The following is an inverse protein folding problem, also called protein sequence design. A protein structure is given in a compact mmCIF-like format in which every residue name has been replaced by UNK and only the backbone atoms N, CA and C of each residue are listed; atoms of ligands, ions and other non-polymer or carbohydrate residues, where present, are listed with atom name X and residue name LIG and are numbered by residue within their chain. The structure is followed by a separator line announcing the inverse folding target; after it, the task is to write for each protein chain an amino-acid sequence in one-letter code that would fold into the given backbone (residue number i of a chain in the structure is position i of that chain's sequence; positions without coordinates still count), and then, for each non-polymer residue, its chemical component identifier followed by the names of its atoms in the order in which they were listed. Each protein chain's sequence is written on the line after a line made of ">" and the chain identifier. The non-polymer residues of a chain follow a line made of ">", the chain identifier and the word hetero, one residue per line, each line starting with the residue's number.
data_IF_456359350054
#
_entry.id   IF_456359350054
#
_cell.length_a   1.000
_cell.length_b   1.000
_cell.length_c   1.000
_cell.angle_alpha   90.00
_cell.angle_beta   90.00
_cell.angle_gamma   90.00
#
_symmetry.space_group_name_H-M   'P 1'
#
loop_
_entity.id
_entity.type
_entity.pdbx_description
1 polymer ?
#
# COMPACT_ATOMS: atom_id res chain seq x y z
N UNK A 1 -4.53 9.36 39.05
CA UNK A 1 -3.61 8.94 38.03
C UNK A 1 -4.77 8.12 37.11
N UNK A 2 -5.89 8.09 37.77
CA UNK A 2 -6.87 6.83 36.96
C UNK A 2 -8.12 7.64 35.86
N UNK A 3 -8.41 8.99 36.11
CA UNK A 3 -8.97 9.76 35.36
C UNK A 3 -8.96 9.64 33.95
N UNK A 4 -7.57 10.05 33.55
CA UNK A 4 -6.84 10.24 32.02
C UNK A 4 -6.89 9.21 30.84
N UNK A 5 -7.39 7.93 31.44
CA UNK A 5 -7.42 6.44 30.74
C UNK A 5 -9.26 5.99 30.17
N UNK A 6 -9.66 6.51 31.01
CA UNK A 6 -11.27 6.47 30.87
C UNK A 6 -11.85 7.53 29.74
N UNK A 7 -11.30 9.02 29.80
CA UNK A 7 -11.58 9.80 28.48
C UNK A 7 -11.36 9.28 27.44
N UNK A 8 -9.89 8.60 27.27
CA UNK A 8 -9.22 8.38 25.85
C UNK A 8 -10.14 6.77 25.58
N UNK A 9 -10.77 6.15 26.16
CA UNK A 9 -11.71 4.89 25.74
C UNK A 9 -13.15 5.75 25.62
N UNK A 10 -13.48 6.89 26.37
CA UNK A 10 -14.89 7.02 26.24
C UNK A 10 -15.28 8.07 24.42
N UNK A 11 -13.98 8.33 24.00
CA UNK A 11 -13.67 9.09 22.51
C UNK A 11 -13.63 7.46 21.05
N UNK A 12 -13.44 6.62 21.64
CA UNK A 12 -13.19 5.45 20.44
C UNK A 12 -14.74 4.66 20.65
N UNK A 13 -15.64 4.93 21.00
CA UNK A 13 -17.19 3.99 20.65
C UNK A 13 -17.97 5.09 20.24
N UNK A 14 -18.24 5.67 19.19
CA UNK A 14 -19.14 5.49 18.18
C UNK A 14 -19.05 5.25 16.43
N UNK A 15 -19.21 3.95 15.93
CA UNK A 15 -19.46 3.96 14.78
C UNK A 15 -20.05 4.99 13.64
N UNK A 16 -19.97 5.56 13.15
CA UNK A 16 -20.87 5.80 11.96
C UNK A 16 -20.28 5.69 10.42
N UNK A 17 -20.31 4.22 10.04
CA UNK A 17 -19.34 3.98 8.71
C UNK A 17 -20.73 3.66 8.33
N UNK A 18 -21.78 3.95 8.15
CA UNK A 18 -22.75 3.49 7.03
C UNK A 18 -23.37 4.74 6.38
N UNK A 19 -23.40 5.12 5.45
CA UNK A 19 -23.70 6.01 4.15
C UNK A 19 -23.43 6.71 3.57
N UNK A 20 -22.79 5.67 2.72
CA UNK A 20 -22.78 5.27 1.33
C UNK A 20 -24.17 5.82 0.60
N UNK A 21 -24.63 6.34 0.67
CA UNK A 21 -25.97 7.08 -0.37
C UNK A 21 -25.39 8.03 -1.76
N UNK A 22 -25.84 7.47 -2.79
CA UNK A 22 -26.18 8.14 -4.31
C UNK A 22 -25.76 9.87 -3.96
N UNK A 23 -24.89 9.95 -4.89
CA UNK A 23 -24.93 11.31 -6.12
C UNK A 23 -24.62 10.53 -7.16
N UNK A 24 -25.64 10.95 -8.16
CA UNK A 24 -25.57 10.59 -9.71
C UNK A 24 -25.69 11.94 -10.57
N UNK A 25 -25.15 12.08 -11.42
CA UNK A 25 -25.70 13.22 -12.55
C UNK A 25 -24.66 14.10 -12.32
N UNK A 26 -23.80 14.09 -13.69
CA UNK A 26 -22.92 14.73 -14.33
C UNK A 26 -23.12 16.96 -14.91
N UNK A 27 -22.20 17.02 -15.07
CA UNK A 27 -22.69 18.55 -16.13
C UNK A 27 -20.89 18.41 -16.82
N UNK A 28 -20.49 19.38 -18.14
CA UNK A 28 -19.25 19.14 -19.31
C UNK A 28 -19.02 20.70 -18.50
N UNK A 29 -17.60 20.39 -18.65
CA UNK A 29 -16.77 22.00 -19.02
C UNK A 29 -14.96 22.02 -19.32
N UNK A 30 -14.90 21.69 -20.14
CA UNK A 30 -13.60 21.90 -20.71
C UNK A 30 -13.30 23.74 -20.95
N UNK A 31 -11.70 23.81 -19.76
CA UNK A 31 -11.28 24.89 -20.01
C UNK A 31 -9.78 25.01 -19.07
N UNK A 32 -9.02 25.15 -19.87
CA UNK A 32 -7.52 24.74 -19.34
C UNK A 32 -6.92 25.54 -18.12
N UNK A 33 -5.56 24.99 -17.63
CA UNK A 33 -5.27 25.37 -16.34
C UNK A 33 -4.43 24.93 -16.04
N UNK A 34 -2.97 24.79 -16.05
CA UNK A 34 -1.73 24.05 -15.16
C UNK A 34 -1.85 23.78 -14.30
N UNK A 35 -2.48 23.46 -13.58
CA UNK A 35 -2.82 22.71 -11.90
C UNK A 35 -2.32 20.76 -12.13
N UNK A 36 -0.94 20.75 -11.62
CA UNK A 36 -0.64 19.62 -11.57
C UNK A 36 -1.64 18.40 -10.78
N UNK A 37 -2.42 17.63 -10.75
CA UNK A 37 -3.14 16.47 -10.94
C UNK A 37 -2.41 15.74 -10.65
N UNK A 38 -1.87 15.10 -9.51
CA UNK A 38 -1.47 14.02 -9.53
C UNK A 38 -2.73 13.19 -9.52
N UNK A 39 -3.60 12.71 -10.68
CA UNK A 39 -4.55 11.65 -10.82
C UNK A 39 -3.88 10.97 -10.96
N UNK A 40 -4.23 9.40 -10.12
CA UNK A 40 -3.97 8.30 -10.31
C UNK A 40 -4.47 7.60 -11.27
N UNK A 41 -3.63 6.87 -12.56
CA UNK A 41 -4.12 6.80 -13.89
C UNK A 41 -3.90 5.47 -13.78
N UNK A 42 -4.85 5.01 -14.54
CA UNK A 42 -4.44 2.97 -14.99
C UNK A 42 -3.40 2.59 -16.03
N UNK A 43 -2.87 1.47 -15.45
CA UNK A 43 -1.62 1.16 -15.97
C UNK A 43 -1.29 1.21 -17.17
N UNK A 44 -0.90 1.51 -18.12
CA UNK A 44 0.13 1.66 -19.39
C UNK A 44 1.53 1.03 -19.62
N UNK A 45 1.57 0.29 -20.93
CA UNK A 45 2.79 0.29 -21.04
C UNK A 45 4.06 1.35 -21.69
N UNK A 46 5.22 1.69 -20.74
CA UNK A 46 5.93 2.74 -22.01
C UNK A 46 6.16 2.29 -23.03
N UNK A 47 6.95 3.13 -23.54
CA UNK A 47 7.94 2.97 -24.55
C UNK A 47 9.47 2.80 -24.12
N UNK A 48 10.17 1.33 -24.20
CA UNK A 48 11.09 1.45 -24.20
C UNK A 48 12.58 1.29 -25.35
N UNK A 49 13.28 2.03 -24.84
CA UNK A 49 14.52 2.39 -25.42
C UNK A 49 15.45 0.90 -24.93
N UNK A 50 15.43 0.06 -25.94
CA UNK A 50 16.04 -1.28 -25.59
C UNK A 50 17.99 -0.75 -25.69
N UNK A 51 18.09 -0.21 -25.71
CA UNK A 51 19.69 0.69 -25.74
C UNK A 51 20.30 1.45 -24.38
N UNK A 52 19.37 1.96 -23.98
CA UNK A 52 19.42 2.57 -22.58
C UNK A 52 19.02 1.88 -21.34
N UNK A 53 20.09 2.09 -20.05
CA UNK A 53 19.47 1.36 -18.86
C UNK A 53 18.47 1.93 -18.67
N UNK A 54 17.39 0.97 -17.33
CA UNK A 54 16.15 1.53 -16.96
C UNK A 54 16.42 2.82 -15.77
N UNK A 55 17.34 3.24 -15.39
CA UNK A 55 17.97 4.62 -14.62
C UNK A 55 17.71 5.93 -15.81
N UNK A 56 18.45 5.60 -16.72
CA UNK A 56 18.42 6.24 -17.95
C UNK A 56 17.06 6.68 -18.31
N UNK A 57 16.06 5.68 -19.03
CA UNK A 57 15.20 6.01 -19.38
C UNK A 57 14.08 7.00 -18.53
N UNK A 58 14.30 6.67 -17.02
CA UNK A 58 13.63 7.52 -16.00
C UNK A 58 13.78 8.56 -15.86
N UNK A 59 15.82 8.88 -15.93
CA UNK A 59 16.03 10.34 -16.62
C UNK A 59 15.64 10.93 -17.20
N UNK A 60 15.63 10.55 -18.34
CA UNK A 60 15.14 11.72 -19.69
C UNK A 60 13.64 11.69 -19.86
N UNK A 61 13.12 10.75 -19.28
CA UNK A 61 11.69 11.44 -19.04
C UNK A 61 11.25 12.35 -17.99
N UNK A 62 11.89 12.22 -17.02
CA UNK A 62 11.96 13.14 -16.27
C UNK A 62 10.89 12.86 -14.84
N UNK A 63 10.84 12.06 -14.64
CA UNK A 63 9.89 11.77 -13.36
C UNK A 63 9.91 9.89 -13.20
N UNK A 64 9.52 9.83 -12.22
CA UNK A 64 9.23 8.28 -11.80
C UNK A 64 7.84 7.40 -11.54
N UNK A 65 7.58 6.58 -12.20
CA UNK A 65 6.60 5.79 -12.46
C UNK A 65 6.77 4.68 -11.30
N UNK A 66 5.69 5.10 -10.03
CA UNK A 66 5.97 3.89 -9.03
C UNK A 66 4.31 3.22 -8.80
N UNK A 67 4.52 1.82 -8.89
CA UNK A 67 3.27 1.15 -8.53
C UNK A 67 3.02 0.86 -7.09
N UNK A 68 1.82 1.14 -6.76
CA UNK A 68 1.41 1.33 -5.41
C UNK A 68 -0.10 0.71 -5.27
N UNK A 69 -0.70 1.12 -3.69
CA UNK A 69 -2.64 0.81 -3.87
C UNK A 69 -2.79 1.81 -2.99
N UNK A 70 -4.43 2.10 -2.46
CA UNK A 70 -4.98 2.79 -1.65
C UNK A 70 -5.69 2.67 -0.97
N UNK A 71 -5.79 1.40 0.01
CA UNK A 71 -6.29 0.23 0.61
C UNK A 71 -5.82 0.01 2.08
N UNK A 72 -4.45 0.56 2.10
CA UNK A 72 -3.88 -0.49 3.29
C UNK A 72 -2.64 0.81 4.00
N UNK A 73 -3.93 1.28 4.88
CA UNK A 73 -2.77 1.94 6.13
C UNK A 73 -2.27 0.93 7.19
N UNK A 74 -0.55 1.48 7.62
CA UNK A 74 -0.27 3.08 7.20
C UNK A 74 0.40 3.06 6.37
N UNK A 75 0.44 2.14 5.62
CA UNK A 75 1.83 1.69 4.18
C UNK A 75 1.22 2.51 3.29
N UNK A 76 -0.11 2.78 2.40
CA UNK A 76 -0.11 2.78 1.16
C UNK A 76 -1.76 2.97 1.25
N UNK A 77 -2.63 4.64 1.36
CA UNK A 77 -3.78 4.85 1.93
C UNK A 77 -4.01 5.88 1.36
N UNK A 78 -4.94 6.01 1.25
CA UNK A 78 -6.01 7.39 0.55
C UNK A 78 -6.50 8.16 2.01
N UNK A 79 -6.22 9.28 2.19
CA UNK A 79 -7.08 9.90 3.65
C UNK A 79 -7.93 10.64 3.13
N UNK A 80 -8.73 11.01 4.47
CA UNK A 80 -9.95 11.64 4.38
C UNK A 80 -10.24 12.72 3.32
N UNK A 81 -9.42 13.35 2.30
CA UNK A 81 -9.23 14.03 1.62
C UNK A 81 -9.04 13.49 0.03
N UNK A 82 -8.94 12.52 -0.02
CA UNK A 82 -8.42 11.23 -1.17
C UNK A 82 -6.83 11.68 -1.53
N UNK A 83 -6.54 12.23 -1.08
CA UNK A 83 -4.74 11.90 -1.06
C UNK A 83 -4.04 10.57 -0.26
N UNK A 84 -3.47 10.33 -1.55
CA UNK A 84 -2.42 9.06 -1.48
C UNK A 84 -0.98 8.97 -0.34
N UNK A 85 -1.51 8.82 0.44
CA UNK A 85 -0.54 8.68 1.54
C UNK A 85 0.22 7.46 2.49
N UNK A 86 1.30 7.92 3.19
CA UNK A 86 1.71 6.28 3.96
C UNK A 86 2.77 6.54 3.59
N UNK A 87 3.79 5.18 4.43
CA UNK A 87 5.33 5.03 4.20
C UNK A 87 5.50 4.83 3.14
N UNK A 88 4.99 3.89 2.36
CA UNK A 88 5.10 3.73 0.92
C UNK A 88 5.53 5.07 -0.34
N UNK A 89 3.93 5.53 -0.15
CA UNK A 89 4.47 6.79 -0.54
C UNK A 89 5.35 7.81 -0.51
N UNK A 90 5.93 7.88 0.74
CA UNK A 90 7.07 8.41 1.49
C UNK A 90 7.93 8.35 0.68
N UNK A 91 8.17 7.08 0.46
CA UNK A 91 9.76 6.48 0.19
C UNK A 91 9.51 6.69 -1.29
N UNK A 92 8.38 6.59 -2.01
CA UNK A 92 8.75 7.25 -3.64
C UNK A 92 8.74 8.18 -3.75
N UNK A 93 8.13 9.26 -2.85
CA UNK A 93 8.84 10.56 -2.71
C UNK A 93 10.36 11.31 -2.46
N UNK A 94 10.92 10.02 -1.66
CA UNK A 94 12.13 10.11 -1.12
C UNK A 94 12.93 9.86 -2.14
N UNK A 95 12.58 8.61 -3.11
CA UNK A 95 13.14 8.33 -4.18
C UNK A 95 13.48 9.19 -5.49
N UNK A 96 12.30 9.73 -5.59
CA UNK A 96 12.10 11.23 -6.84
C UNK A 96 13.06 11.97 -6.42
N UNK A 97 12.86 12.88 -5.21
CA UNK A 97 13.73 13.87 -4.71
C UNK A 97 15.27 13.76 -4.77
N UNK A 98 15.29 12.59 -4.91
CA UNK A 98 17.32 11.81 -4.74
C UNK A 98 17.51 11.92 -6.11
N UNK A 99 16.59 11.14 -7.41
CA UNK A 99 17.08 11.31 -8.73
C UNK A 99 16.40 12.71 -9.27
N UNK A 100 16.02 13.62 -8.78
CA UNK A 100 15.34 14.86 -9.76
C UNK A 100 15.69 16.26 -8.56
N UNK A 101 15.99 16.01 -7.46
CA UNK A 101 16.00 17.14 -6.71
C UNK A 101 14.54 17.88 -6.28
N UNK A 102 13.44 17.28 -6.66
CA UNK A 102 11.66 17.91 -6.74
C UNK A 102 11.29 16.09 -6.20
N UNK A 103 10.50 16.23 -5.14
CA UNK A 103 10.03 14.94 -4.57
C UNK A 103 8.53 14.73 -5.22
N UNK A 104 7.98 15.46 -6.12
CA UNK A 104 6.66 15.61 -7.09
C UNK A 104 7.01 15.29 -7.88
N UNK A 105 8.17 14.74 -8.80
CA UNK A 105 8.32 14.03 -9.88
C UNK A 105 8.05 12.60 -9.54
N UNK A 106 6.55 11.92 -8.93
CA UNK A 106 6.57 10.81 -9.28
C UNK A 106 5.05 10.40 -9.66
N UNK A 107 4.59 9.85 -10.45
CA UNK A 107 3.67 9.26 -10.80
C UNK A 107 3.44 8.33 -10.25
N UNK A 108 1.89 7.77 -10.06
CA UNK A 108 1.26 6.38 -8.75
C UNK A 108 0.26 6.00 -10.08
N UNK A 109 0.97 4.91 -10.07
CA UNK A 109 0.02 3.48 -10.72
C UNK A 109 -0.66 2.82 -9.20
N UNK A 110 -1.76 2.86 -9.18
CA UNK A 110 -3.03 2.27 -8.78
C UNK A 110 -2.76 0.38 -9.29
N UNK A 111 -2.36 -0.41 -8.94
CA UNK A 111 -2.56 -1.95 -8.89
C UNK A 111 -2.86 -2.64 -7.31
N UNK A 112 -3.60 -3.50 -7.84
CA UNK A 112 -3.51 -5.01 -6.77
C UNK A 112 -2.14 -5.55 -6.86
N UNK A 113 -2.42 -6.60 -5.32
CA UNK A 113 -1.35 -7.31 -4.99
C UNK A 113 -0.43 -8.03 -5.57
N UNK A 114 -1.51 -9.06 -6.63
CA UNK A 114 -1.16 -9.76 -8.13
C UNK A 114 -0.73 -8.96 -9.35
N UNK A 115 -0.67 -7.68 -9.56
CA UNK A 115 -0.50 -7.09 -10.67
C UNK A 115 1.03 -6.70 -10.69
N UNK A 116 1.50 -6.66 -9.13
CA UNK A 116 2.87 -6.21 -8.79
C UNK A 116 4.03 -6.41 -10.19
N UNK A 117 4.71 -7.71 -9.86
CA UNK A 117 5.47 -8.11 -10.99
C UNK A 117 4.94 -7.72 -12.43
N UNK A 118 3.73 -8.32 -12.95
CA UNK A 118 3.24 -8.02 -14.10
C UNK A 118 3.61 -6.21 -14.27
N UNK A 119 3.07 -5.71 -13.88
CA UNK A 119 3.21 -4.23 -14.04
C UNK A 119 4.90 -4.02 -14.28
N UNK A 120 5.84 -4.52 -13.08
CA UNK A 120 7.33 -4.28 -13.45
C UNK A 120 7.88 -4.54 -15.20
N UNK A 121 7.33 -6.46 -15.24
CA UNK A 121 7.77 -6.80 -16.14
C UNK A 121 7.39 -6.06 -17.51
N UNK A 122 6.08 -5.87 -17.71
CA UNK A 122 5.71 -5.31 -18.92
C UNK A 122 5.80 -3.49 -18.96
N UNK A 123 6.84 -2.81 -18.04
CA UNK A 123 7.45 -1.77 -18.08
C UNK A 123 5.87 -0.18 -18.08
N UNK A 124 5.46 -1.01 -17.22
CA UNK A 124 4.02 -0.35 -16.52
C UNK A 124 4.37 0.90 -15.67
N UNK A 125 5.55 0.09 -14.76
CA UNK A 125 5.95 0.97 -13.52
C UNK A 125 7.37 0.98 -13.56
N UNK A 126 8.40 1.89 -12.75
CA UNK A 126 9.59 1.67 -12.75
C UNK A 126 10.16 0.82 -11.66
N UNK A 127 9.50 1.20 -10.59
CA UNK A 127 9.57 0.67 -9.17
C UNK A 127 8.30 0.24 -8.32
N UNK A 128 7.90 -0.74 -7.60
CA UNK A 128 7.30 -0.81 -6.67
C UNK A 128 7.43 -0.41 -5.66
N UNK A 129 6.64 0.38 -4.95
CA UNK A 129 6.25 0.42 -3.60
C UNK A 129 5.06 0.13 -3.27
N UNK A 130 4.87 -0.92 -2.48
CA UNK A 130 3.88 -1.79 -2.52
C UNK A 130 3.30 -2.40 -1.06
N UNK A 131 4.50 -2.61 0.05
CA UNK A 131 4.71 -3.47 0.98
C UNK A 131 5.34 -4.58 0.79
N UNK A 132 6.24 -5.19 -0.24
CA UNK A 132 6.03 -6.81 -1.25
C UNK A 132 7.44 -7.33 -0.03
N UNK A 133 6.70 -8.34 0.32
CA UNK A 133 7.98 -9.09 1.07
C UNK A 133 8.56 -9.59 0.23
N UNK A 134 9.91 -10.02 0.06
CA UNK A 134 11.01 -10.72 -0.26
C UNK A 134 10.86 -12.12 -0.22
N UNK A 135 10.79 -12.50 -1.43
CA UNK A 135 11.09 -14.08 -1.51
C UNK A 135 11.59 -14.42 -2.51
N UNK A 136 11.97 -16.33 -2.31
CA UNK A 136 12.93 -16.65 -3.82
C UNK A 136 12.14 -16.45 -4.44
N UNK A 137 10.76 -17.09 -5.21
CA UNK A 137 10.21 -16.81 -6.06
C UNK A 137 9.80 -15.60 -6.79
N UNK A 138 9.73 -14.65 -6.03
CA UNK A 138 9.65 -13.62 -6.60
C UNK A 138 11.07 -12.73 -7.00
N UNK A 139 12.01 -13.14 -6.12
CA UNK A 139 13.47 -12.83 -6.66
C UNK A 139 13.92 -13.33 -7.84
N UNK A 140 13.94 -14.30 -8.56
CA UNK A 140 13.95 -14.85 -9.78
C UNK A 140 13.05 -14.43 -11.06
N UNK A 141 12.42 -13.58 -10.58
CA UNK A 141 11.01 -12.33 -11.67
C UNK A 141 11.62 -11.08 -11.99
N UNK A 142 11.93 -10.56 -10.63
CA UNK A 142 12.48 -9.42 -10.39
C UNK A 142 13.46 -9.00 -9.40
N UNK A 143 14.25 -7.96 -9.43
CA UNK A 143 15.41 -7.19 -8.59
C UNK A 143 14.73 -6.26 -6.96
N UNK A 144 14.95 -6.75 -6.31
CA UNK A 144 14.48 -6.20 -4.85
C UNK A 144 15.88 -5.03 -4.20
N UNK A 145 15.09 -3.83 -3.28
CA UNK A 145 16.37 -3.36 -3.15
C UNK A 145 16.55 -4.06 -1.83
N UNK A 146 17.63 -3.31 -0.90
CA UNK A 146 17.78 -3.37 0.44
C UNK A 146 16.67 -3.26 1.41
N UNK A 147 16.13 -3.71 1.85
CA UNK A 147 14.47 -4.38 3.11
C UNK A 147 14.67 -2.82 3.09
N UNK A 148 13.37 -2.15 2.96
CA UNK A 148 13.10 -0.60 3.69
C UNK A 148 12.62 -1.02 4.91
N UNK A 149 12.20 -2.24 5.44
CA UNK A 149 11.04 -2.25 6.57
C UNK A 149 11.11 -4.06 6.80
N UNK A 150 11.53 -4.21 7.90
CA UNK A 150 11.11 -5.91 8.51
C UNK A 150 9.93 -5.74 9.30
N UNK A 151 9.03 -7.06 9.35
CA UNK A 151 7.74 -7.17 9.97
C UNK A 151 8.30 -8.37 10.52
N UNK A 152 7.35 -8.92 11.59
CA UNK A 152 7.33 -9.89 12.53
C UNK A 152 5.46 -10.31 12.72
N UNK A 153 5.41 -11.17 12.38
CA UNK A 153 4.26 -12.00 12.21
C UNK A 153 3.13 -12.76 13.94
N UNK A 154 2.79 -11.59 14.15
CA UNK A 154 2.30 -12.26 16.03
C UNK A 154 0.38 -12.25 15.54
N UNK A 155 0.10 -12.46 16.64
CA UNK A 155 -1.45 -12.83 17.45
C UNK A 155 -1.98 -11.87 17.49
N UNK A 156 -3.00 -11.38 17.69
CA UNK A 156 -4.08 -10.14 18.21
C UNK A 156 -5.36 -10.81 18.60
N UNK A 157 -5.17 -10.51 20.04
CA UNK A 157 -6.27 -10.69 20.79
C UNK A 157 -7.10 -9.46 21.44
N UNK A 158 -8.51 -9.63 21.51
CA UNK A 158 -9.29 -8.55 22.45
C UNK A 158 -8.81 -8.23 24.18
N UNK A 159 -8.35 -7.49 24.09
CA UNK A 159 -8.05 -6.72 25.70
C UNK A 159 -8.68 -7.24 26.82
N UNK A 160 -10.19 -7.17 26.30
CA UNK A 160 -11.27 -7.88 27.50
C UNK A 160 -12.26 -8.94 26.52
N UNK A 161 -12.84 -9.64 27.27
CA UNK A 161 -13.48 -11.13 26.79
C UNK A 161 -12.77 -12.08 25.98
N UNK A 162 -11.56 -11.48 25.63
CA UNK A 162 -10.66 -12.75 24.95
C UNK A 162 -10.91 -14.02 25.25
N UNK A 163 -11.44 -14.72 24.34
CA UNK A 163 -11.31 -16.64 24.59
C UNK A 163 -9.59 -17.50 24.86
N UNK A 164 -9.04 -17.02 24.52
CA UNK A 164 -7.54 -17.16 24.39
C UNK A 164 -6.54 -16.25 24.88
N UNK A 165 -5.77 -16.56 25.70
CA UNK A 165 -5.18 -15.19 26.43
C UNK A 165 -3.22 -15.94 26.26
N UNK A 166 -2.94 -16.73 25.87
CA UNK A 166 -2.08 -17.47 25.22
C UNK A 166 -1.86 -18.29 24.98
N UNK A 167 -0.05 -18.63 24.22
CA UNK A 167 -0.51 -19.39 22.81
C UNK A 167 -0.77 -20.66 22.86
N UNK A 168 -0.74 -21.25 23.90
CA UNK A 168 -0.84 -22.60 24.24
C UNK A 168 -2.67 -22.55 24.84
N UNK A 169 -3.19 -21.68 25.10
CA UNK A 169 -4.78 -21.83 25.29
C UNK A 169 -5.56 -22.41 23.84
N UNK A 170 -4.57 -21.67 22.88
CA UNK A 170 -4.99 -21.73 21.34
C UNK A 170 -4.80 -22.64 20.58
N UNK A 171 -3.66 -23.52 20.88
CA UNK A 171 -2.83 -25.05 21.07
C UNK A 171 -4.06 -25.97 21.45
N UNK A 172 -4.63 -25.48 22.96
CA UNK A 172 -5.06 -26.77 23.15
C UNK A 172 -6.68 -26.47 22.87
N UNK A 173 -7.18 -25.66 21.94
CA UNK A 173 -8.42 -25.46 21.67
C UNK A 173 -8.67 -26.16 20.30
N UNK A 174 -7.41 -26.48 19.66
CA UNK A 174 -7.27 -27.06 18.61
C UNK A 174 -8.50 -26.50 16.91
N UNK A 175 -9.09 -27.58 16.49
CA UNK A 175 -9.67 -27.46 15.83
C UNK A 175 -10.81 -26.12 16.12
N UNK A 176 -10.98 -26.15 17.08
CA UNK A 176 -12.04 -24.41 17.83
C UNK A 176 -11.57 -23.44 17.93
N UNK A 177 -10.56 -23.17 17.46
CA UNK A 177 -9.96 -22.19 17.09
C UNK A 177 -9.81 -21.61 16.36
N UNK A 178 -10.64 -20.17 16.09
CA UNK A 178 -10.93 -19.41 14.77
C UNK A 178 -10.22 -18.42 15.10
N UNK A 179 -8.58 -18.06 13.86
CA UNK A 179 -8.47 -17.07 13.91
C UNK A 179 -8.24 -16.44 12.42
N UNK A 180 -8.87 -14.79 12.59
CA UNK A 180 -8.62 -14.09 11.37
C UNK A 180 -7.27 -13.48 11.02
N UNK A 181 -6.81 -13.48 9.81
CA UNK A 181 -5.70 -13.25 9.56
C UNK A 181 -5.79 -11.84 8.50
N UNK A 182 -4.57 -11.17 8.79
CA UNK A 182 -4.56 -10.03 8.06
C UNK A 182 -3.54 -10.43 6.66
N UNK A 183 -3.71 -10.69 5.39
CA UNK A 183 -3.47 -10.97 4.47
C UNK A 183 -2.09 -11.20 4.25
N UNK A 184 -1.17 -11.85 4.20
CA UNK A 184 0.24 -12.28 4.27
C UNK A 184 0.84 -12.87 3.17
N UNK A 185 1.92 -13.22 2.93
CA UNK A 185 2.36 -14.10 1.49
C UNK A 185 2.34 -15.33 1.81
N UNK A 186 2.24 -15.61 3.09
CA UNK A 186 2.10 -16.83 4.35
C UNK A 186 0.72 -17.60 4.29
N UNK A 187 0.19 -16.43 4.51
CA UNK A 187 -1.31 -17.00 5.15
C UNK A 187 -2.39 -18.06 4.38
N UNK A 188 -2.56 -18.55 3.58
CA UNK A 188 -3.19 -19.56 2.70
C UNK A 188 -2.27 -20.68 3.14
N UNK A 189 -0.99 -20.60 3.57
CA UNK A 189 0.21 -22.26 3.30
C UNK A 189 -0.16 -22.28 5.37
N UNK A 190 -0.85 -21.25 6.33
CA UNK A 190 -1.17 -21.32 7.62
C UNK A 190 -2.67 -21.88 8.04
N UNK A 191 -3.65 -21.01 7.11
CA UNK A 191 -5.21 -21.52 7.14
C UNK A 191 -5.53 -23.20 6.55
N UNK A 192 -5.98 -24.00 7.40
CA UNK A 192 -6.68 -24.70 6.71
C UNK A 192 -8.02 -25.43 7.21
#
# INVERSE_FOLDING_TARGET
>A
MGELRDLAFSMLKRRGLLGMGAVAGGAAGLAGGVAGLVAPRAAQAQPVDPSASKLQQVLDRGHLIVGTGSTNPPWHFEDETGTLVGMDIDMAHLIAKNLFDDPTKVEFVLQGSDARIPSLITDQVDVICQWMTITPGRAQQCAFTVPYYREGIGLLVMAEGARFTTFEDMLAAGADARVGAMQNVFIEDWIH
#
